data_IF_819290717148
#
_entry.id   IF_819290717148
#
_cell.length_a   1.000
_cell.length_b   1.000
_cell.length_c   1.000
_cell.angle_alpha   90.00
_cell.angle_beta   90.00
_cell.angle_gamma   90.00
#
_symmetry.space_group_name_H-M   'P 1'
#
loop_
_entity.id
_entity.type
_entity.pdbx_description
1 polymer ?
#
# COMPACT_ATOMS: atom_id res chain seq x y z
N UNK A 1 -11.08 -3.28 14.77
CA UNK A 1 -11.66 -2.51 13.51
C UNK A 1 -13.03 -2.88 13.08
N UNK A 2 -13.55 -2.30 12.70
CA UNK A 2 -14.27 -3.08 11.34
C UNK A 2 -14.05 -2.94 10.36
N UNK A 3 -14.10 -4.62 9.80
CA UNK A 3 -14.23 -4.98 8.23
C UNK A 3 -14.60 -4.39 7.01
N UNK A 4 -13.78 -4.06 5.96
CA UNK A 4 -14.35 -3.17 5.08
C UNK A 4 -14.96 -5.01 4.68
N UNK A 5 -16.55 -4.31 3.79
CA UNK A 5 -17.80 -5.08 3.55
C UNK A 5 -17.77 -4.92 2.20
N UNK A 6 -17.96 -6.04 1.15
CA UNK A 6 -18.62 -5.25 -0.44
C UNK A 6 -20.24 -6.18 -0.13
N UNK A 7 -20.96 -5.31 -0.55
CA UNK A 7 -22.61 -6.29 -0.91
C UNK A 7 -22.74 -6.65 -1.83
N UNK A 8 -23.13 -8.09 -2.18
CA UNK A 8 -23.23 -8.81 -3.22
C UNK A 8 -24.71 -9.10 -3.90
N UNK A 9 -25.08 -8.60 -4.86
CA UNK A 9 -26.39 -8.79 -5.84
C UNK A 9 -27.32 -9.68 -5.09
N UNK A 10 -26.87 -10.63 -4.07
CA UNK A 10 -28.21 -11.56 -3.76
C UNK A 10 -28.22 -10.76 -2.38
N UNK A 11 -27.81 -9.56 -1.58
CA UNK A 11 -27.76 -8.87 -0.29
C UNK A 11 -27.12 -9.39 0.55
N UNK A 12 -26.01 -10.64 0.36
CA UNK A 12 -25.17 -11.02 1.37
C UNK A 12 -24.06 -10.00 1.52
N UNK A 13 -23.25 -9.46 2.40
CA UNK A 13 -22.24 -8.77 2.41
C UNK A 13 -20.99 -9.77 3.26
N UNK A 14 -20.22 -9.68 1.99
CA UNK A 14 -18.68 -10.43 2.28
C UNK A 14 -17.54 -9.69 2.96
N UNK A 15 -16.86 -9.74 3.58
CA UNK A 15 -15.40 -9.17 4.20
C UNK A 15 -14.62 -9.29 2.73
N UNK A 16 -13.90 -7.83 2.88
CA UNK A 16 -12.54 -7.57 1.65
C UNK A 16 -11.36 -8.11 2.08
N UNK A 17 -10.80 -8.57 1.88
CA UNK A 17 -9.11 -8.85 2.73
C UNK A 17 -8.10 -8.38 2.12
N UNK A 18 -8.51 -7.57 0.60
CA UNK A 18 -7.63 -6.05 0.15
C UNK A 18 -8.31 -5.42 -1.08
N UNK A 19 -8.01 -4.37 -1.22
CA UNK A 19 -8.30 -3.53 -2.27
C UNK A 19 -7.36 -3.12 -2.92
N UNK A 20 -7.06 -2.82 -4.23
CA UNK A 20 -5.77 -2.90 -4.83
C UNK A 20 -5.70 -1.91 -6.17
N UNK A 21 -4.65 -1.41 -6.59
CA UNK A 21 -4.66 -0.93 -7.81
C UNK A 21 -3.39 -1.00 -8.66
N UNK A 22 -3.47 -1.71 -9.93
CA UNK A 22 -2.26 -2.18 -10.78
C UNK A 22 -2.16 -1.39 -11.91
N UNK A 23 -0.97 -1.39 -12.42
CA UNK A 23 -1.01 -0.75 -14.28
C UNK A 23 -1.75 -2.08 -14.48
N UNK A 24 -2.12 -1.40 -15.77
CA UNK A 24 -2.99 -2.52 -16.84
C UNK A 24 -1.70 -3.91 -17.38
N UNK A 25 -2.17 -4.93 -17.45
CA UNK A 25 -1.37 -5.97 -18.07
C UNK A 25 -0.13 -6.67 -16.56
N UNK A 26 -0.61 -5.62 -15.51
CA UNK A 26 0.64 -6.60 -14.64
C UNK A 26 -0.36 -7.19 -13.53
N UNK A 27 -0.08 -8.44 -13.27
CA UNK A 27 -0.80 -9.33 -11.94
C UNK A 27 -0.48 -8.90 -10.99
N UNK A 28 -1.63 -8.74 -9.87
CA UNK A 28 -1.24 -8.53 -8.37
C UNK A 28 -0.13 -9.32 -7.66
N UNK A 29 0.53 -9.97 -8.66
CA UNK A 29 1.09 -11.40 -8.08
C UNK A 29 2.79 -11.01 -7.81
N UNK A 30 3.40 -12.55 -7.19
CA UNK A 30 4.92 -11.69 -7.47
C UNK A 30 5.34 -12.43 -8.60
N UNK A 31 4.76 -13.88 -8.96
CA UNK A 31 5.19 -14.11 -10.01
C UNK A 31 5.20 -13.75 -11.40
N UNK A 32 4.44 -12.30 -11.82
CA UNK A 32 4.60 -11.21 -12.53
C UNK A 32 5.95 -11.04 -12.65
N UNK A 33 6.26 -10.87 -14.03
CA UNK A 33 7.57 -10.59 -14.43
C UNK A 33 7.88 -9.70 -14.03
N UNK A 34 7.04 -8.15 -14.04
CA UNK A 34 7.31 -7.16 -13.17
C UNK A 34 7.29 -7.64 -12.08
N UNK A 35 6.62 -8.22 -11.05
CA UNK A 35 6.91 -7.78 -9.91
C UNK A 35 8.02 -8.69 -9.29
N UNK A 36 7.91 -10.06 -10.04
CA UNK A 36 9.21 -11.15 -9.31
C UNK A 36 10.29 -10.83 -8.96
N UNK A 37 11.50 -9.59 -9.39
CA UNK A 37 12.59 -9.36 -8.99
C UNK A 37 12.31 -8.01 -8.20
N UNK A 38 11.16 -7.29 -8.15
CA UNK A 38 10.59 -6.30 -7.34
C UNK A 38 10.43 -6.08 -5.86
N UNK A 39 10.06 -5.58 -5.46
CA UNK A 39 9.22 -5.44 -4.17
C UNK A 39 8.24 -4.70 -3.73
N UNK A 40 7.86 -4.71 -2.37
CA UNK A 40 6.93 -3.45 -1.90
C UNK A 40 7.38 -2.70 -0.74
N UNK A 41 6.93 -1.37 -0.48
CA UNK A 41 7.04 -1.34 0.78
C UNK A 41 6.01 -1.02 1.31
N UNK A 42 5.78 -1.59 2.62
CA UNK A 42 4.71 -1.73 3.45
C UNK A 42 4.83 -1.06 4.84
N UNK A 43 3.90 0.00 5.25
CA UNK A 43 3.79 0.41 6.23
C UNK A 43 2.70 -0.28 6.83
N UNK A 44 2.86 -0.45 8.09
CA UNK A 44 1.67 -1.18 9.47
C UNK A 44 0.94 0.00 10.10
N UNK A 45 -1.07 0.02 9.89
CA UNK A 45 -1.28 0.65 10.53
C UNK A 45 -2.18 0.42 11.37
N UNK A 46 -1.80 0.77 13.31
CA UNK A 46 -2.95 -0.16 13.88
C UNK A 46 -4.15 1.31 13.88
N UNK A 47 -4.88 -0.16 14.09
CA UNK A 47 -6.50 0.86 14.56
C UNK A 47 -6.70 1.47 15.44
N UNK A 48 -6.12 2.13 16.45
CA UNK A 48 -6.16 3.74 16.93
C UNK A 48 -5.63 4.54 16.71
N UNK A 49 -5.44 4.68 15.40
CA UNK A 49 -4.75 5.91 14.24
C UNK A 49 -6.28 6.18 13.69
N UNK A 50 -7.39 5.93 13.97
CA UNK A 50 -8.76 6.24 13.52
C UNK A 50 -9.05 5.79 11.92
N UNK A 51 -10.43 5.45 11.44
CA UNK A 51 -10.48 5.25 9.85
C UNK A 51 -9.86 5.99 8.92
N UNK A 52 -10.23 7.84 9.91
CA UNK A 52 -10.17 8.93 8.57
C UNK A 52 -8.74 9.11 8.51
N UNK A 53 -7.64 8.20 9.07
CA UNK A 53 -6.15 8.43 8.71
C UNK A 53 -5.70 7.67 7.93
N UNK A 54 -6.48 6.13 7.53
CA UNK A 54 -5.96 5.34 7.00
C UNK A 54 -6.61 5.52 5.53
N UNK A 55 -8.00 6.36 5.49
CA UNK A 55 -8.38 6.94 4.20
C UNK A 55 -7.87 7.97 3.82
N UNK A 56 -6.96 9.26 4.18
CA UNK A 56 -6.49 9.83 3.97
C UNK A 56 -4.94 9.15 3.30
N UNK A 57 -4.40 8.29 4.25
CA UNK A 57 -3.13 7.80 3.68
C UNK A 57 -3.01 6.90 2.55
N UNK A 58 -4.36 5.89 2.14
CA UNK A 58 -4.96 5.55 0.63
C UNK A 58 -5.48 6.24 -0.25
N UNK A 59 -5.95 7.47 0.17
CA UNK A 59 -6.65 8.66 -0.81
C UNK A 59 -5.40 8.92 -1.21
N UNK A 60 -4.21 9.80 -0.61
CA UNK A 60 -2.97 10.45 -1.32
C UNK A 60 -2.20 9.25 -2.05
N UNK A 61 -2.06 8.08 -1.78
CA UNK A 61 -1.06 7.37 -2.65
C UNK A 61 -2.09 7.17 -3.78
N UNK A 62 -3.05 6.90 -3.59
CA UNK A 62 -4.12 6.78 -5.00
C UNK A 62 -3.94 7.81 -5.75
N UNK A 63 -3.72 8.84 -5.38
CA UNK A 63 -4.06 10.16 -6.24
C UNK A 63 -2.51 10.36 -6.64
N UNK A 64 -1.31 10.04 -5.76
CA UNK A 64 -0.24 10.23 -6.31
C UNK A 64 0.26 9.19 -7.41
N UNK A 65 0.11 7.89 -7.29
CA UNK A 65 0.37 6.92 -8.25
C UNK A 65 -0.24 7.07 -9.48
N UNK A 66 -2.14 7.39 -9.56
CA UNK A 66 -2.46 7.72 -10.65
C UNK A 66 -2.16 9.18 -11.57
N UNK A 67 -1.78 9.97 -11.23
CA UNK A 67 -1.02 11.57 -11.32
C UNK A 67 -0.11 11.60 -11.48
N UNK A 68 0.81 10.59 -11.26
CA UNK A 68 2.39 10.15 -11.68
C UNK A 68 3.32 11.30 -10.76
N UNK A 69 2.82 11.53 -9.51
CA UNK A 69 3.31 13.05 -8.69
C UNK A 69 4.55 12.15 -7.98
N UNK A 70 4.81 10.94 -8.08
CA UNK A 70 6.01 10.50 -7.16
C UNK A 70 7.06 10.57 -7.97
N UNK A 71 8.13 10.49 -7.63
CA UNK A 71 10.15 10.56 -8.06
C UNK A 71 9.57 8.54 -8.40
N UNK A 72 10.30 9.03 -9.79
CA UNK A 72 10.82 7.40 -10.16
C UNK A 72 9.11 6.38 -10.16
N UNK A 73 7.88 7.69 -10.54
CA UNK A 73 6.50 6.97 -10.86
C UNK A 73 6.68 5.59 -11.73
N UNK A 74 7.09 5.58 -12.82
CA UNK A 74 7.33 4.53 -14.02
C UNK A 74 7.73 3.52 -13.47
N UNK A 75 8.20 3.24 -12.36
CA UNK A 75 8.53 1.90 -11.26
C UNK A 75 7.61 1.42 -11.00
N UNK A 76 6.50 2.01 -10.32
CA UNK A 76 5.24 1.45 -9.61
C UNK A 76 4.56 0.62 -10.43
N UNK A 77 4.21 -0.30 -9.78
CA UNK A 77 3.32 -1.11 -10.27
C UNK A 77 2.14 -1.40 -9.96
N UNK A 78 1.84 -1.13 -8.67
CA UNK A 78 0.40 -1.39 -7.98
C UNK A 78 0.72 -1.04 -6.62
N UNK A 79 -0.73 -0.57 -5.91
CA UNK A 79 -0.74 -0.40 -4.45
C UNK A 79 -1.54 -1.34 -4.22
N UNK A 80 -1.54 -1.74 -2.78
CA UNK A 80 -2.78 -2.52 -2.06
C UNK A 80 -3.14 -2.16 -0.66
N UNK A 81 -4.37 -1.86 0.01
CA UNK A 81 -4.82 -1.78 1.04
C UNK A 81 -5.42 -3.09 1.59
N UNK A 82 -4.19 -3.36 2.72
CA UNK A 82 -4.48 -5.18 3.37
C UNK A 82 -5.39 -4.82 4.58
N UNK A 83 -6.86 -5.75 4.57
CA UNK A 83 -7.53 -5.59 5.92
C UNK A 83 -6.64 -7.10 7.14
N UNK A 84 -6.27 -6.95 7.68
CA UNK A 84 -5.53 -7.75 8.61
C UNK A 84 -6.60 -7.52 10.24
N UNK A 85 -7.53 -6.89 9.57
CA UNK A 85 -8.63 -6.46 11.19
C UNK A 85 -9.26 -8.16 11.61
N UNK A 86 -9.00 -8.39 12.78
CA UNK A 86 -9.55 -9.50 13.33
C UNK A 86 -11.17 -9.51 13.09
N UNK A 87 -11.06 -10.85 12.24
CA UNK A 87 -12.70 -11.57 12.99
C UNK A 87 -12.89 -12.56 13.50
N UNK A 88 -13.68 -13.14 13.84
CA UNK A 88 -13.62 -13.89 15.18
C UNK A 88 -12.19 -15.15 15.23
N UNK A 89 -11.73 -15.18 15.50
CA UNK A 89 -10.06 -16.19 15.89
C UNK A 89 -8.89 -15.45 15.26
N UNK A 90 -8.93 -13.93 14.73
CA UNK A 90 -7.66 -13.58 14.22
C UNK A 90 -7.27 -12.60 15.20
N UNK A 91 -5.91 -12.04 15.71
CA UNK A 91 -4.92 -11.40 17.10
C UNK A 91 -4.67 -10.22 16.28
N UNK A 92 -4.81 -9.87 14.92
CA UNK A 92 -4.05 -8.86 14.45
C UNK A 92 -5.03 -7.64 13.89
N UNK A 93 -4.92 -6.27 14.44
CA UNK A 93 -5.43 -5.34 14.70
C UNK A 93 -4.77 -4.22 13.94
N UNK A 94 -4.69 -4.48 12.55
CA UNK A 94 -3.76 -4.17 11.49
C UNK A 94 -3.91 -3.80 10.19
N UNK A 95 -3.87 -2.65 9.76
CA UNK A 95 -4.41 -2.26 8.11
C UNK A 95 -3.28 -1.83 7.53
N UNK A 96 -2.60 -2.86 6.40
CA UNK A 96 -1.36 -2.50 5.36
C UNK A 96 -1.81 -1.61 4.67
N UNK A 97 -0.65 -0.68 4.31
CA UNK A 97 -0.45 -0.29 2.92
C UNK A 97 1.00 -0.43 2.34
N UNK A 98 0.85 -0.79 0.96
CA UNK A 98 1.25 -1.67 0.05
C UNK A 98 1.67 -0.74 -0.82
N UNK A 99 3.10 -0.41 -1.57
CA UNK A 99 3.49 0.34 -2.72
C UNK A 99 4.39 -0.52 -3.19
N UNK A 100 3.94 -1.27 -4.56
CA UNK A 100 4.90 -2.15 -5.49
C UNK A 100 5.80 -1.48 -6.77
N UNK A 101 6.54 -2.28 -6.76
CA UNK A 101 7.80 -1.44 -7.45
C UNK A 101 8.38 -2.50 -8.20
N UNK A 102 8.68 -2.15 -9.24
CA UNK A 102 9.06 -3.05 -10.68
C UNK A 102 10.59 -3.71 -9.77
N UNK A 103 10.56 -4.86 -10.76
CA UNK A 103 11.78 -5.83 -11.05
C UNK A 103 13.16 -5.15 -12.00
N UNK A 104 12.69 -4.01 -12.42
CA UNK A 104 13.63 -3.07 -12.88
C UNK A 104 14.29 -1.90 -12.68
N UNK A 105 13.37 -1.33 -11.57
CA UNK A 105 13.97 -0.54 -10.62
C UNK A 105 15.06 -0.46 -9.83
N UNK A 106 15.83 0.47 -10.08
CA UNK A 106 17.98 0.35 -10.02
C UNK A 106 17.79 0.74 -8.17
N UNK A 107 18.53 0.78 -7.35
CA UNK A 107 18.09 1.15 -6.16
C UNK A 107 18.54 2.44 -5.76
N UNK A 108 18.74 3.52 -6.80
CA UNK A 108 18.47 4.93 -6.53
C UNK A 108 17.20 5.01 -6.51
N UNK A 109 16.53 4.47 -7.86
CA UNK A 109 15.21 4.49 -8.21
C UNK A 109 14.14 3.97 -6.24
N UNK A 110 14.54 2.96 -6.09
CA UNK A 110 13.76 2.43 -4.65
C UNK A 110 13.89 3.24 -3.84
N UNK A 111 15.12 4.05 -3.70
CA UNK A 111 15.05 4.74 -2.47
C UNK A 111 14.57 6.29 -2.89
N UNK A 112 14.80 6.74 -3.96
CA UNK A 112 13.40 8.15 -4.57
C UNK A 112 12.23 7.73 -4.13
N UNK A 113 11.34 6.31 -4.70
CA UNK A 113 10.29 6.09 -4.21
C UNK A 113 9.87 6.10 -2.69
N UNK A 114 10.71 4.92 -2.49
CA UNK A 114 10.78 5.01 -0.87
C UNK A 114 10.64 6.81 0.49
N UNK A 115 11.65 7.54 -0.35
CA UNK A 115 11.52 8.75 0.25
C UNK A 115 10.04 9.43 -0.24
N UNK A 116 9.74 9.38 -1.62
CA UNK A 116 8.63 10.39 -2.33
C UNK A 116 7.38 9.47 -1.43
N UNK A 117 7.33 8.24 -0.79
CA UNK A 117 5.98 7.37 -0.67
C UNK A 117 5.27 7.98 0.99
N UNK A 118 7.02 8.72 1.33
CA UNK A 118 6.91 8.94 2.89
C UNK A 118 6.41 9.80 2.90
N UNK A 119 6.66 11.04 2.24
CA UNK A 119 6.28 12.52 2.14
C UNK A 119 4.76 12.79 1.40
N UNK A 120 4.52 12.06 0.49
CA UNK A 120 3.31 11.35 0.20
C UNK A 120 1.81 11.08 1.29
N UNK A 121 2.41 10.20 2.03
CA UNK A 121 1.92 9.68 3.45
C UNK A 121 1.64 10.92 4.43
N UNK A 122 2.62 11.67 4.11
CA UNK A 122 2.62 12.76 5.40
C UNK A 122 1.99 13.93 5.07
N UNK A 123 1.55 13.93 4.23
CA UNK A 123 1.16 15.49 3.42
C UNK A 123 -0.68 15.18 3.73
N UNK A 124 -0.88 16.43 4.67
CA UNK A 124 -2.70 16.42 4.59
C UNK A 124 -3.32 17.16 3.40
N UNK A 125 -4.89 16.98 3.97
CA UNK A 125 -5.25 17.42 2.78
C UNK A 125 -5.18 18.75 2.34
N UNK A 126 -5.20 19.87 3.23
CA UNK A 126 -4.84 21.70 3.38
C UNK A 126 -3.45 21.74 2.73
N UNK A 127 -2.48 20.46 2.12
CA UNK A 127 -1.15 20.72 1.44
C UNK A 127 -0.16 20.97 2.27
N UNK A 128 -0.46 20.98 4.17
CA UNK A 128 0.08 20.72 5.06
C UNK A 128 1.23 19.42 5.27
N UNK A 129 2.75 19.55 5.97
CA UNK A 129 3.48 18.41 6.25
C UNK A 129 2.49 18.32 7.69
N UNK A 130 1.84 16.85 7.70
CA UNK A 130 2.55 16.15 9.07
C UNK A 130 3.60 15.71 9.41
N UNK A 131 3.56 15.32 10.63
CA UNK A 131 4.83 14.71 11.40
C UNK A 131 5.22 13.38 10.57
N UNK A 132 6.26 13.73 10.59
CA UNK A 132 7.08 12.36 9.86
C UNK A 132 7.09 11.18 10.33
N UNK A 133 7.02 10.26 9.53
CA UNK A 133 7.08 8.39 10.15
C UNK A 133 7.94 8.66 11.15
N UNK A 134 7.48 7.68 12.19
CA UNK A 134 8.99 6.96 13.27
C UNK A 134 9.32 6.22 12.54
N UNK A 135 10.59 6.43 12.40
CA UNK A 135 12.01 5.42 11.69
C UNK A 135 12.06 4.52 11.17
N UNK A 136 12.13 2.99 10.94
CA UNK A 136 11.61 2.49 10.03
C UNK A 136 10.30 1.75 10.11
N UNK A 137 9.57 3.06 9.69
CA UNK A 137 8.14 2.62 9.58
C UNK A 137 7.54 2.13 7.93
N UNK A 138 8.55 2.29 7.42
CA UNK A 138 8.11 2.11 6.29
C UNK A 138 9.01 1.01 5.95
N UNK A 139 8.76 -0.47 6.04
CA UNK A 139 9.42 -1.84 5.91
C UNK A 139 9.62 -1.60 4.04
N UNK A 140 10.89 -2.18 3.37
CA UNK A 140 10.78 -2.67 2.06
C UNK A 140 10.94 -3.95 2.10
N UNK A 141 9.91 -5.19 1.32
CA UNK A 141 9.82 -6.37 1.52
C UNK A 141 10.38 -6.89 -0.50
N UNK A 142 11.27 -7.40 -0.47
CA UNK A 142 11.61 -7.84 -1.54
C UNK A 142 10.54 -9.26 -1.60
N UNK A 143 10.17 -9.04 -3.27
CA UNK A 143 9.04 -11.01 -3.50
C UNK A 143 10.23 -11.67 -3.51
N UNK A 144 11.49 -12.08 -4.35
CA UNK A 144 12.62 -12.64 -4.14
C UNK A 144 12.81 -13.69 -3.23
N UNK A 145 12.86 -12.98 -2.02
CA UNK A 145 12.63 -13.15 -0.35
C UNK A 145 11.36 -14.08 0.10
N UNK A 146 10.11 -13.62 -0.15
CA UNK A 146 8.66 -14.13 -0.16
C UNK A 146 8.73 -15.44 -0.51
N UNK A 147 9.08 -16.14 -1.16
CA UNK A 147 9.06 -17.09 -2.16
C UNK A 147 10.13 -18.46 -1.88
N UNK A 148 10.47 -18.26 -0.62
CA UNK A 148 11.12 -19.53 -0.20
C UNK A 148 10.92 -19.89 0.98
#
# INVERSE_FOLDING_TARGET
>A
GKRFMKEKANGQAVAIDAIMIFSEGISPEWEDPANAQGGHFQIQLKTPSGGGQIDEYWNNLVLAVIGECMESSNQITGLRLVDKLSGKGKVTDIIRLELWYHSKATPSEISALKRSMEKTLTTRLDGSQGPALKGEAIQDKKHNQLGK
#
